data_IF_641088422146
#
_entry.id   IF_641088422146
#
_cell.length_a   1.000
_cell.length_b   1.000
_cell.length_c   1.000
_cell.angle_alpha   90.00
_cell.angle_beta   90.00
_cell.angle_gamma   90.00
#
_symmetry.space_group_name_H-M   'P 1'
#
loop_
_entity.id
_entity.type
_entity.pdbx_description
1 polymer ?
#
# COMPACT_ATOMS: atom_id res chain seq x y z
N UNK A 1 -46.21 44.61 29.06
CA UNK A 1 -46.04 43.32 28.93
C UNK A 1 -45.77 42.36 27.60
N UNK A 2 -47.21 43.14 26.81
CA UNK A 2 -47.00 42.29 25.76
C UNK A 2 -45.98 42.33 24.40
N UNK A 3 -45.11 43.47 24.98
CA UNK A 3 -43.65 43.46 24.08
C UNK A 3 -42.77 42.78 24.36
N UNK A 4 -42.37 42.36 25.38
CA UNK A 4 -41.20 41.49 25.99
C UNK A 4 -41.59 40.19 25.49
N UNK A 5 -43.00 39.28 25.97
CA UNK A 5 -43.47 38.14 25.07
C UNK A 5 -43.22 38.05 23.82
N UNK A 6 -43.22 39.00 23.03
CA UNK A 6 -43.02 39.21 21.14
C UNK A 6 -41.58 38.73 20.82
N UNK A 7 -40.62 39.12 21.98
CA UNK A 7 -39.33 39.54 21.90
C UNK A 7 -39.08 38.12 22.44
N UNK A 8 -39.47 37.59 23.17
CA UNK A 8 -38.82 36.32 23.61
C UNK A 8 -39.47 35.15 22.40
N UNK A 9 -40.51 35.41 21.83
CA UNK A 9 -41.01 34.40 20.98
C UNK A 9 -39.98 34.55 19.87
N UNK A 10 -39.76 35.39 19.30
CA UNK A 10 -38.73 35.56 18.40
C UNK A 10 -37.59 34.93 18.26
N UNK A 11 -37.06 35.39 19.68
CA UNK A 11 -35.47 34.52 20.09
C UNK A 11 -35.45 33.29 20.00
N UNK A 12 -36.38 32.72 20.21
CA UNK A 12 -36.33 31.01 20.39
C UNK A 12 -37.11 30.73 18.78
N UNK A 13 -37.90 31.26 17.95
CA UNK A 13 -37.77 30.69 16.74
C UNK A 13 -36.42 30.91 15.72
N UNK A 14 -35.85 32.03 16.10
CA UNK A 14 -34.50 32.60 15.14
C UNK A 14 -33.47 31.32 16.02
N UNK A 15 -33.62 30.99 16.91
CA UNK A 15 -32.56 29.70 17.56
C UNK A 15 -32.94 28.33 17.29
N UNK A 16 -34.32 28.41 16.75
CA UNK A 16 -34.77 27.01 16.10
C UNK A 16 -34.36 26.98 14.42
N UNK A 17 -34.02 27.94 14.04
CA UNK A 17 -33.95 28.51 12.81
C UNK A 17 -32.61 27.80 12.88
N UNK A 18 -31.75 28.77 13.32
CA UNK A 18 -30.67 28.87 13.14
C UNK A 18 -29.94 27.07 13.56
N UNK A 19 -30.53 26.07 14.20
CA UNK A 19 -30.08 25.04 14.49
C UNK A 19 -30.54 24.40 13.31
N UNK A 20 -31.66 24.02 12.91
CA UNK A 20 -32.33 23.27 11.56
C UNK A 20 -31.47 23.79 10.92
N UNK A 21 -30.96 24.75 10.37
CA UNK A 21 -29.96 25.05 9.29
C UNK A 21 -28.58 24.93 9.74
N UNK A 22 -27.95 24.33 10.91
CA UNK A 22 -27.03 23.66 10.90
C UNK A 22 -26.84 22.56 10.82
N UNK A 23 -27.93 22.16 11.59
CA UNK A 23 -28.10 20.56 11.02
C UNK A 23 -28.50 19.85 9.40
N UNK A 24 -29.32 20.48 8.99
CA UNK A 24 -29.09 20.89 7.69
C UNK A 24 -27.73 20.31 7.12
N UNK A 25 -27.19 21.33 7.11
CA UNK A 25 -25.28 21.57 6.61
C UNK A 25 -24.75 20.45 6.87
N UNK A 26 -25.11 20.02 8.28
CA UNK A 26 -24.29 18.72 8.83
C UNK A 26 -24.65 17.60 7.88
N UNK A 27 -26.36 17.19 7.66
CA UNK A 27 -26.29 16.38 6.87
C UNK A 27 -25.90 16.39 5.61
N UNK A 28 -26.02 17.70 5.07
CA UNK A 28 -25.34 17.90 3.63
C UNK A 28 -24.38 17.27 3.71
N UNK A 29 -23.04 18.07 3.98
CA UNK A 29 -21.71 17.36 4.39
C UNK A 29 -21.77 15.80 4.42
N UNK A 30 -22.47 15.39 5.35
CA UNK A 30 -22.60 13.76 5.38
C UNK A 30 -23.10 13.41 4.24
N UNK A 31 -23.87 13.86 3.24
CA UNK A 31 -24.55 12.87 2.60
C UNK A 31 -23.69 13.10 1.17
N UNK A 32 -23.05 13.82 1.01
CA UNK A 32 -22.16 14.34 -0.06
C UNK A 32 -20.95 14.50 0.65
N UNK A 33 -20.35 12.53 0.78
CA UNK A 33 -18.60 12.51 1.09
C UNK A 33 -17.90 13.48 0.03
N UNK A 34 -17.34 14.37 -0.10
CA UNK A 34 -16.37 14.66 -0.78
C UNK A 34 -15.49 13.89 -1.33
N UNK A 35 -15.76 13.36 -2.41
CA UNK A 35 -14.67 12.64 -3.48
C UNK A 35 -13.46 12.84 -3.31
N UNK A 36 -12.81 11.92 -2.34
CA UNK A 36 -11.54 12.06 -2.16
C UNK A 36 -10.80 11.81 -3.49
N UNK A 37 -10.69 12.60 -4.13
CA UNK A 37 -10.09 13.25 -5.66
C UNK A 37 -8.88 12.01 -5.04
N UNK A 38 -8.17 10.92 -5.40
CA UNK A 38 -6.51 10.65 -5.11
C UNK A 38 -5.83 11.35 -5.43
N UNK A 39 -5.47 12.01 -3.98
CA UNK A 39 -4.60 13.02 -4.12
C UNK A 39 -3.08 12.77 -5.17
N UNK A 40 -3.42 13.13 -6.38
CA UNK A 40 -2.87 13.27 -7.26
C UNK A 40 -1.38 14.28 -6.62
N UNK A 41 -0.58 13.66 -5.85
CA UNK A 41 0.68 13.97 -5.17
C UNK A 41 1.46 15.24 -5.85
N UNK A 42 0.93 16.60 -5.38
CA UNK A 42 2.02 17.46 -5.87
C UNK A 42 3.43 17.19 -6.42
N UNK A 43 3.82 16.99 -6.60
CA UNK A 43 5.46 17.18 -6.69
C UNK A 43 6.33 17.84 -5.56
N UNK A 44 5.84 18.67 -5.44
CA UNK A 44 6.33 19.91 -4.80
C UNK A 44 5.64 19.98 -3.10
N UNK A 45 5.04 19.19 -2.75
CA UNK A 45 4.39 18.80 -1.49
C UNK A 45 5.38 17.74 -0.66
N UNK A 46 6.31 16.98 -1.86
CA UNK A 46 7.12 15.76 -0.70
C UNK A 46 7.89 16.38 -0.64
N UNK A 47 8.46 16.19 0.79
CA UNK A 47 9.69 16.31 1.25
C UNK A 47 10.54 14.87 1.69
N UNK A 48 11.55 15.08 1.36
CA UNK A 48 12.29 14.25 1.09
C UNK A 48 13.18 13.22 2.80
N UNK A 49 12.66 12.66 2.91
CA UNK A 49 13.35 11.69 3.73
C UNK A 49 14.72 11.36 4.52
N UNK A 50 15.28 12.07 5.62
CA UNK A 50 16.99 11.84 5.71
C UNK A 50 17.19 10.52 5.82
N UNK A 51 17.30 10.07 5.06
CA UNK A 51 18.32 8.18 5.09
C UNK A 51 16.97 8.04 3.58
N UNK A 52 17.93 6.87 3.71
CA UNK A 52 17.81 5.49 2.55
C UNK A 52 17.09 3.84 2.94
N UNK A 53 16.63 4.42 3.96
CA UNK A 53 16.27 2.69 4.67
C UNK A 53 15.56 2.65 5.40
N UNK A 54 14.30 1.49 5.43
CA UNK A 54 13.09 1.78 6.23
C UNK A 54 13.05 0.41 6.45
N UNK A 55 13.25 -0.18 7.52
CA UNK A 55 13.04 -1.74 8.01
C UNK A 55 11.63 -1.81 8.96
N UNK A 56 11.15 -2.81 8.90
CA UNK A 56 10.28 -3.44 10.70
C UNK A 56 11.28 -4.30 11.16
N UNK A 57 10.83 -4.53 11.77
CA UNK A 57 10.99 -6.04 13.30
C UNK A 57 10.21 -6.78 13.91
N UNK A 58 10.10 -7.93 14.31
CA UNK A 58 9.24 -8.29 15.01
C UNK A 58 10.00 -9.32 15.94
N UNK A 59 9.57 -9.19 17.20
CA UNK A 59 10.47 -9.73 18.07
C UNK A 59 11.69 -9.51 18.11
N UNK A 60 12.44 -8.58 17.53
CA UNK A 60 13.81 -8.54 17.70
C UNK A 60 14.58 -8.65 16.16
N UNK A 61 13.31 -9.34 15.47
CA UNK A 61 13.95 -9.96 14.20
C UNK A 61 13.62 -9.56 13.16
N UNK A 62 14.87 -8.98 11.98
CA UNK A 62 14.22 -8.62 11.20
C UNK A 62 12.77 -8.96 10.22
N UNK A 63 11.85 -8.51 9.85
CA UNK A 63 10.77 -9.00 8.88
C UNK A 63 11.32 -8.48 7.47
N UNK A 64 11.50 -7.46 7.15
CA UNK A 64 11.71 -6.71 5.72
C UNK A 64 12.32 -5.47 6.52
N UNK A 65 13.08 -5.30 5.29
CA UNK A 65 13.90 -3.70 4.90
C UNK A 65 14.06 -3.18 3.27
N UNK A 66 13.88 -2.05 3.36
CA UNK A 66 13.79 -1.29 1.94
C UNK A 66 14.88 -0.12 2.37
N UNK A 67 15.95 -0.64 0.81
CA UNK A 67 17.17 0.52 0.95
C UNK A 67 16.12 1.21 -0.86
N UNK A 68 17.00 2.41 -0.43
CA UNK A 68 16.23 2.90 -2.23
C UNK A 68 17.20 4.21 -2.07
N UNK A 69 17.50 4.77 -3.82
CA UNK A 69 18.41 6.03 -3.91
C UNK A 69 17.88 7.18 -3.10
N UNK A 70 16.47 7.52 -3.05
CA UNK A 70 15.76 8.69 -2.76
C UNK A 70 14.55 8.02 -2.04
N UNK A 71 14.46 8.85 -0.67
CA UNK A 71 12.89 8.16 -0.12
C UNK A 71 11.80 9.90 0.08
N UNK A 72 10.87 9.83 -0.43
CA UNK A 72 10.12 11.17 0.11
C UNK A 72 8.81 10.53 0.73
N UNK A 73 8.32 11.85 1.36
CA UNK A 73 7.16 11.46 2.20
C UNK A 73 6.03 12.49 2.02
N UNK A 74 5.07 12.15 1.72
CA UNK A 74 3.74 13.07 1.59
C UNK A 74 3.15 13.37 3.06
N UNK A 75 3.72 14.95 3.50
CA UNK A 75 3.31 15.11 5.11
C UNK A 75 1.93 15.03 5.19
N UNK A 76 0.86 14.67 4.57
CA UNK A 76 -0.48 15.02 4.66
C UNK A 76 -0.75 13.39 4.85
N UNK A 77 -0.46 12.59 4.05
CA UNK A 77 -1.06 11.18 4.09
C UNK A 77 0.12 9.88 4.69
N UNK A 78 1.28 10.59 5.14
CA UNK A 78 2.50 9.87 5.70
C UNK A 78 2.18 8.64 4.51
N UNK A 79 2.16 8.80 3.04
CA UNK A 79 2.57 7.93 2.28
C UNK A 79 4.09 8.15 2.06
N UNK A 80 4.95 6.98 1.67
CA UNK A 80 6.38 6.99 1.32
C UNK A 80 6.55 6.53 -0.27
N UNK A 81 7.47 7.43 -0.96
CA UNK A 81 7.65 7.14 -2.36
C UNK A 81 9.21 6.76 -2.00
N UNK A 82 9.69 5.57 -3.03
CA UNK A 82 10.40 5.04 -3.11
C UNK A 82 11.16 4.92 -4.52
N UNK A 83 12.76 5.66 -4.73
CA UNK A 83 12.71 6.20 -6.00
C UNK A 83 14.37 4.67 -6.34
N UNK A 84 14.48 3.75 -7.32
CA UNK A 84 15.33 2.59 -7.15
C UNK A 84 15.30 1.83 -6.21
N UNK A 85 13.74 1.09 -5.63
CA UNK A 85 13.74 0.46 -3.85
C UNK A 85 15.04 -1.04 -4.03
N UNK A 86 15.39 -1.14 -3.57
CA UNK A 86 15.77 -2.64 -2.69
C UNK A 86 15.18 -3.41 -1.78
N UNK A 87 14.04 -4.07 -1.87
CA UNK A 87 13.51 -4.42 -0.95
C UNK A 87 14.20 -6.10 -0.37
N UNK A 88 14.62 -6.20 0.85
CA UNK A 88 14.64 -7.79 1.49
C UNK A 88 13.80 -7.88 2.32
N UNK A 89 12.79 -8.93 1.98
CA UNK A 89 11.96 -9.62 2.83
C UNK A 89 12.53 -11.33 3.31
N UNK A 90 12.10 -11.51 4.93
CA UNK A 90 12.44 -12.33 5.84
C UNK A 90 11.39 -12.98 6.07
N UNK A 91 11.43 -13.99 5.29
CA UNK A 91 9.86 -15.50 5.49
C UNK A 91 10.08 -16.04 6.78
N UNK A 92 9.22 -16.60 6.79
CA UNK A 92 8.90 -17.41 8.63
C UNK A 92 9.87 -18.28 8.70
N UNK A 93 10.37 -19.06 7.37
CA UNK A 93 10.99 -20.26 7.34
C UNK A 93 12.44 -19.94 7.45
N UNK A 94 12.86 -18.42 7.32
CA UNK A 94 14.25 -17.44 7.13
C UNK A 94 14.26 -17.75 5.73
N UNK A 95 13.90 -18.21 5.07
CA UNK A 95 14.20 -17.83 3.54
C UNK A 95 14.54 -16.18 3.40
N UNK A 96 15.34 -15.74 2.55
CA UNK A 96 15.61 -14.13 2.45
C UNK A 96 15.07 -14.07 0.79
N UNK A 97 14.36 -13.43 0.29
CA UNK A 97 14.19 -12.82 -0.67
C UNK A 97 14.65 -11.42 -1.19
N UNK A 98 15.24 -10.89 -1.93
CA UNK A 98 16.11 -9.85 -2.44
C UNK A 98 14.73 -9.06 -3.92
N UNK A 99 14.12 -8.29 -3.92
CA UNK A 99 13.22 -7.65 -4.48
C UNK A 99 13.79 -6.14 -5.18
N UNK A 100 13.59 -6.46 -6.56
CA UNK A 100 13.97 -4.87 -6.74
C UNK A 100 12.83 -4.19 -8.38
N UNK A 101 13.19 -2.80 -8.12
CA UNK A 101 12.40 -2.40 -9.40
C UNK A 101 12.74 -1.15 -9.55
N UNK A 102 12.05 -0.08 -10.28
CA UNK A 102 12.50 1.62 -10.38
C UNK A 102 11.63 2.24 -9.08
N UNK A 103 10.64 1.71 -8.58
CA UNK A 103 9.45 2.86 -7.84
C UNK A 103 8.78 1.30 -6.81
N UNK A 104 8.69 2.27 -5.66
CA UNK A 104 7.57 1.79 -4.71
C UNK A 104 7.33 2.38 -3.96
N UNK A 105 5.90 2.45 -3.17
CA UNK A 105 5.08 2.92 -2.22
C UNK A 105 4.91 1.94 -0.96
N UNK A 106 4.88 3.02 -0.06
CA UNK A 106 4.86 2.19 1.51
C UNK A 106 4.09 3.22 2.03
N UNK A 107 2.80 2.13 2.25
CA UNK A 107 1.45 2.50 2.81
C UNK A 107 1.63 2.19 4.52
N UNK A 108 1.90 2.84 5.63
CA UNK A 108 1.84 2.44 7.24
C UNK A 108 0.30 2.42 7.31
N UNK A 109 0.01 2.93 6.97
CA UNK A 109 -1.68 2.97 7.81
C UNK A 109 -2.64 1.83 7.26
N UNK A 110 -2.30 1.22 5.55
CA UNK A 110 -2.75 0.55 4.85
C UNK A 110 -1.97 -0.92 5.71
N UNK A 111 -1.05 -0.59 5.77
CA UNK A 111 -0.02 -1.92 6.17
C UNK A 111 0.47 -2.94 4.90
N UNK A 112 0.50 -1.91 4.41
CA UNK A 112 1.06 -2.52 2.68
C UNK A 112 2.02 -1.60 1.88
N UNK A 113 2.79 -2.87 1.29
CA UNK A 113 3.69 -2.16 0.24
C UNK A 113 3.77 -2.17 -1.28
N UNK A 114 3.70 -1.55 -1.85
CA UNK A 114 3.65 -1.41 -3.45
C UNK A 114 5.03 -1.14 -4.31
N UNK A 115 5.93 -2.45 -4.58
CA UNK A 115 6.35 -2.23 -5.90
C UNK A 115 6.16 -2.50 -7.27
N UNK A 116 6.56 -0.87 -8.00
CA UNK A 116 5.82 -0.67 -9.54
C UNK A 116 6.81 -1.60 -10.43
N UNK A 117 6.11 -1.99 -11.41
CA UNK A 117 6.52 -2.52 -12.44
C UNK A 117 7.75 -1.56 -13.30
N UNK A 118 9.18 -2.46 -13.94
CA UNK A 118 9.02 -3.99 -13.76
C UNK A 118 10.09 -4.18 -12.65
N UNK A 119 9.38 -5.72 -12.33
CA UNK A 119 9.79 -6.25 -10.84
C UNK A 119 10.37 -7.43 -10.82
N UNK A 120 11.69 -7.52 -10.30
CA UNK A 120 12.46 -8.88 -10.35
C UNK A 120 12.58 -9.27 -8.96
N UNK A 121 12.37 -10.45 -8.37
CA UNK A 121 12.78 -11.18 -7.21
C UNK A 121 13.35 -12.27 -7.22
N UNK A 122 14.73 -12.37 -6.15
CA UNK A 122 15.63 -14.00 -6.16
C UNK A 122 15.46 -14.09 -4.85
N UNK A 123 14.98 -15.34 -5.01
CA UNK A 123 15.63 -15.94 -3.27
C UNK A 123 16.92 -16.25 -3.17
N UNK A 124 17.18 -16.89 -1.48
CA UNK A 124 18.81 -17.13 -1.62
C UNK A 124 18.49 -18.74 -1.68
N UNK A 125 17.60 -19.19 -1.88
CA UNK A 125 17.50 -20.68 -2.98
C UNK A 125 17.29 -21.02 -4.01
N UNK A 126 17.47 -19.75 -4.44
CA UNK A 126 17.98 -19.65 -6.10
C UNK A 126 16.61 -19.75 -7.23
N UNK A 127 15.49 -19.26 -6.46
CA UNK A 127 14.09 -19.27 -7.45
C UNK A 127 14.11 -17.87 -7.54
N UNK A 128 13.53 -17.45 -8.89
CA UNK A 128 13.11 -15.97 -9.17
C UNK A 128 11.99 -15.92 -9.68
N UNK A 129 11.78 -14.35 -9.53
CA UNK A 129 10.14 -14.13 -9.82
C UNK A 129 10.42 -12.67 -10.47
N UNK A 130 9.42 -12.74 -11.74
CA UNK A 130 9.69 -11.49 -12.64
C UNK A 130 7.76 -10.72 -13.09
N UNK A 131 8.19 -9.87 -13.24
CA UNK A 131 6.39 -9.16 -13.42
C UNK A 131 6.93 -8.60 -14.15
N UNK A 132 5.72 -7.37 -15.01
CA UNK A 132 5.22 -6.52 -15.42
C UNK A 132 4.11 -5.60 -15.10
N UNK A 133 3.61 -6.76 -13.84
CA UNK A 133 2.34 -5.75 -13.14
C UNK A 133 3.39 -5.36 -11.62
N UNK A 134 2.60 -4.79 -11.26
CA UNK A 134 2.75 -4.15 -9.45
C UNK A 134 2.83 -5.46 -8.75
N UNK A 135 3.67 -5.26 -7.62
CA UNK A 135 3.61 -6.52 -6.96
C UNK A 135 3.11 -6.06 -5.40
N UNK A 136 1.89 -6.27 -4.58
CA UNK A 136 1.82 -6.10 -3.25
C UNK A 136 2.31 -7.12 -2.21
N UNK A 137 2.99 -6.51 -1.44
CA UNK A 137 2.81 -7.08 -0.04
C UNK A 137 2.37 -6.87 1.12
N UNK A 138 1.95 -7.49 2.03
CA UNK A 138 0.99 -7.27 3.11
C UNK A 138 1.78 -7.63 4.08
N UNK A 139 2.07 -6.44 4.86
CA UNK A 139 2.86 -6.64 5.92
C UNK A 139 2.19 -7.32 7.51
N UNK A 140 1.41 -7.41 7.40
CA UNK A 140 0.08 -8.42 8.65
C UNK A 140 0.27 -9.83 8.11
N UNK A 141 0.07 -10.28 7.38
CA UNK A 141 0.23 -11.59 6.68
C UNK A 141 1.28 -11.89 5.86
N UNK A 142 2.07 -10.89 5.60
CA UNK A 142 3.76 -11.28 4.69
C UNK A 142 3.30 -12.00 3.32
N UNK A 143 1.78 -11.91 3.02
CA UNK A 143 1.22 -12.47 1.92
C UNK A 143 2.26 -11.19 0.42
N UNK A 144 2.28 -11.76 -0.63
CA UNK A 144 2.80 -11.26 -2.17
C UNK A 144 1.30 -11.73 -3.07
N UNK A 145 1.06 -10.39 -3.74
CA UNK A 145 0.55 -10.60 -4.68
C UNK A 145 0.95 -9.65 -5.81
N UNK A 146 0.47 -10.42 -7.24
CA UNK A 146 0.67 -9.22 -8.22
C UNK A 146 0.01 -10.23 -9.38
N UNK A 147 0.80 -9.34 -10.34
CA UNK A 147 -0.45 -9.50 -12.02
C UNK A 147 0.63 -10.67 -12.41
N UNK A 148 0.82 -10.46 -14.11
CA UNK A 148 1.60 -11.37 -14.77
C UNK A 148 3.00 -11.95 -14.40
N UNK A 149 3.31 -13.03 -14.09
CA UNK A 149 4.41 -13.39 -13.18
C UNK A 149 5.33 -14.35 -14.50
N UNK A 150 6.63 -14.72 -14.34
CA UNK A 150 7.16 -16.04 -14.61
C UNK A 150 7.92 -15.97 -13.57
N UNK A 151 8.04 -16.94 -13.23
CA UNK A 151 8.99 -17.44 -11.81
C UNK A 151 9.30 -18.96 -12.04
N UNK A 152 10.51 -18.93 -12.02
CA UNK A 152 11.62 -19.98 -12.05
C UNK A 152 12.38 -20.37 -11.36
N UNK A 153 12.13 -21.55 -10.44
CA UNK A 153 12.47 -22.39 -9.51
C UNK A 153 13.76 -22.86 -9.97
N UNK A 154 14.66 -23.40 -8.40
CA UNK A 154 15.56 -23.75 -8.37
C UNK A 154 15.98 -24.99 -9.43
N UNK A 155 14.89 -25.69 -8.54
CA UNK A 155 14.76 -27.31 -9.67
C UNK A 155 13.69 -27.60 -10.93
N UNK A 156 14.20 -26.13 -11.97
CA UNK A 156 13.88 -26.06 -13.15
C UNK A 156 12.58 -25.90 -13.70
N UNK A 157 11.43 -25.97 -12.25
CA UNK A 157 10.45 -25.66 -12.93
C UNK A 157 10.34 -24.08 -13.37
N UNK A 158 9.47 -23.93 -14.50
CA UNK A 158 8.71 -22.72 -14.50
C UNK A 158 7.34 -22.69 -14.82
N UNK A 159 7.19 -21.48 -13.86
CA UNK A 159 5.53 -21.39 -13.77
C UNK A 159 5.55 -19.90 -14.27
N UNK A 160 4.06 -19.65 -15.15
CA UNK A 160 3.56 -18.61 -15.52
C UNK A 160 2.09 -18.62 -15.46
N UNK A 161 1.64 -17.29 -14.91
CA UNK A 161 0.30 -16.91 -15.23
C UNK A 161 -0.12 -15.64 -15.51
N UNK A 162 -1.41 -15.14 -14.85
CA UNK A 162 -1.94 -13.72 -15.48
C UNK A 162 -1.94 -13.25 -14.04
N UNK A 163 -2.01 -13.65 -12.97
CA UNK A 163 -1.77 -13.12 -11.64
C UNK A 163 -1.11 -14.57 -10.82
N UNK A 164 -0.81 -13.75 -9.60
CA UNK A 164 -0.32 -15.19 -8.51
C UNK A 164 -0.03 -14.35 -6.74
N UNK A 165 -0.29 -15.32 -6.08
CA UNK A 165 -0.08 -15.40 -4.79
C UNK A 165 0.29 -15.96 -3.99
N UNK A 166 1.71 -15.78 -3.03
CA UNK A 166 2.47 -16.29 -2.96
C UNK A 166 2.95 -16.09 -1.06
N UNK A 167 3.82 -17.10 -0.51
CA UNK A 167 4.37 -16.44 0.87
C UNK A 167 5.56 -16.00 0.19
N UNK A 168 6.10 -15.30 1.66
CA UNK A 168 7.44 -14.80 1.38
C UNK A 168 8.77 -15.66 1.32
N UNK A 169 8.56 -17.02 1.08
CA UNK A 169 9.31 -17.77 0.83
C UNK A 169 9.53 -18.80 -0.68
N UNK A 170 8.47 -17.94 -1.15
CA UNK A 170 8.04 -18.73 -2.93
C UNK A 170 7.83 -20.32 -2.54
N UNK A 171 7.35 -20.54 -1.73
CA UNK A 171 6.88 -22.16 -1.41
C UNK A 171 5.49 -22.70 -1.61
N UNK A 172 4.52 -21.48 -1.22
CA UNK A 172 3.19 -21.74 -1.59
C UNK A 172 2.89 -20.82 -2.82
N UNK A 173 2.42 -21.30 -3.67
CA UNK A 173 2.15 -20.60 -4.97
C UNK A 173 1.05 -20.70 -5.47
N UNK A 174 0.44 -19.60 -5.48
CA UNK A 174 -1.20 -19.52 -5.89
C UNK A 174 -1.30 -19.18 -7.93
N UNK A 175 -1.26 -19.41 -8.52
CA UNK A 175 -1.36 -19.13 -9.94
C UNK A 175 -3.01 -18.95 -10.42
N UNK A 176 -3.19 -17.82 -11.15
CA UNK A 176 -4.48 -17.24 -11.24
C UNK A 176 -4.42 -17.35 -12.76
N UNK A 177 -5.21 -17.82 -14.40
CA UNK A 177 -5.19 -16.94 -14.94
C UNK A 177 -3.95 -17.92 -16.10
N UNK A 178 -4.28 -18.19 -16.96
CA UNK A 178 -4.06 -18.97 -17.83
C UNK A 178 -2.48 -19.59 -17.48
N UNK A 179 -2.91 -20.20 -16.64
CA UNK A 179 -1.10 -20.68 -15.45
C UNK A 179 -0.68 -22.01 -16.34
N UNK A 180 0.35 -21.57 -16.31
CA UNK A 180 1.41 -22.87 -17.07
C UNK A 180 2.15 -23.58 -15.90
N UNK A 181 2.52 -24.70 -15.99
CA UNK A 181 3.75 -25.27 -15.43
C UNK A 181 4.56 -26.10 -16.27
N UNK A 182 6.08 -25.77 -16.13
CA UNK A 182 6.99 -26.40 -17.56
C UNK A 182 8.01 -26.94 -16.64
N UNK A 183 8.65 -28.11 -16.61
CA UNK A 183 9.80 -28.83 -15.92
C UNK A 183 10.44 -28.67 -17.09
N UNK A 184 11.80 -28.16 -17.06
CA UNK A 184 12.90 -28.21 -17.82
C UNK A 184 13.52 -30.12 -17.56
N UNK A 185 14.18 -30.84 -18.30
CA UNK A 185 15.11 -31.45 -18.42
C UNK A 185 16.73 -31.28 -17.43
#
# INVERSE_FOLDING_TARGET
PMIAEKLKKNKISIIAAVVVIAFAVMLYVFMHPQKTEDPMVSPDKLVEFEGTELEEKKEGQLVWKLTADKIQIDPDTQIMYFTNPKALVIAEDGTQMTITSDKGVVDRQKRTIEIKPPVKAETDKGDTLQTDGSVYYNMDTRMIKGGKVVMDRHDKTSLKADAFETDSSLTNVKLTGHAQVTKGE
#
